data_IF_529044257064
#
_entry.id   IF_529044257064
#
_cell.length_a   1.000
_cell.length_b   1.000
_cell.length_c   1.000
_cell.angle_alpha   90.00
_cell.angle_beta   90.00
_cell.angle_gamma   90.00
#
_symmetry.space_group_name_H-M   'P 1'
#
loop_
_entity.id
_entity.type
_entity.pdbx_description
1 polymer ?
#
# COMPACT_ATOMS: atom_id res chain seq x y z
N UNK A 1 1.70 24.38 -6.56
CA UNK A 1 2.42 23.36 -5.19
C UNK A 1 2.83 24.58 -4.35
N UNK A 2 2.25 24.35 -3.03
CA UNK A 2 2.96 25.64 -2.06
C UNK A 2 4.15 25.68 -1.48
N UNK A 3 5.02 26.69 -1.61
CA UNK A 3 6.16 27.22 -1.57
C UNK A 3 6.82 25.86 -0.12
N UNK A 4 6.23 25.70 0.59
CA UNK A 4 6.81 24.90 1.75
C UNK A 4 7.39 23.52 1.06
N UNK A 5 6.73 22.89 0.61
CA UNK A 5 6.60 21.71 -0.39
C UNK A 5 7.53 21.35 -1.43
N UNK A 6 8.01 22.56 -2.10
CA UNK A 6 9.54 22.96 -3.13
C UNK A 6 10.30 22.28 -2.21
N UNK A 7 10.27 22.96 -1.35
CA UNK A 7 11.68 23.34 -0.04
C UNK A 7 11.87 22.26 0.30
N UNK A 8 10.61 21.37 1.07
CA UNK A 8 10.71 19.85 1.67
C UNK A 8 11.64 19.18 0.61
N UNK A 9 10.74 19.21 -0.63
CA UNK A 9 11.42 18.02 -2.09
C UNK A 9 12.36 18.33 -2.07
N UNK A 10 13.15 19.58 -1.95
CA UNK A 10 14.63 19.80 -2.43
C UNK A 10 15.43 19.19 -1.33
N UNK A 11 14.66 19.73 -0.08
CA UNK A 11 15.68 18.60 1.12
C UNK A 11 16.08 17.45 1.05
N UNK A 12 14.89 16.96 1.01
CA UNK A 12 14.92 15.15 0.82
C UNK A 12 15.90 15.06 -0.26
N UNK A 13 16.19 15.70 -1.97
CA UNK A 13 16.81 15.00 -2.68
C UNK A 13 17.69 15.15 -2.46
N UNK A 14 18.67 16.36 -1.70
CA UNK A 14 20.17 16.80 -1.24
C UNK A 14 20.45 15.83 -0.21
N UNK A 15 20.00 15.34 0.19
CA UNK A 15 19.90 14.22 2.02
C UNK A 15 20.12 12.99 0.94
N UNK A 16 19.45 12.84 0.13
CA UNK A 16 19.38 11.28 -0.28
C UNK A 16 20.21 11.04 -1.77
N UNK A 17 20.52 12.10 -2.48
CA UNK A 17 21.53 12.01 -3.55
C UNK A 17 22.50 12.46 -3.73
N UNK A 18 23.57 12.03 -4.59
CA UNK A 18 24.91 12.86 -4.28
C UNK A 18 24.72 14.16 -5.51
N UNK A 19 25.04 15.62 -5.27
CA UNK A 19 25.01 16.98 -6.00
C UNK A 19 25.31 16.28 -7.05
N UNK A 20 26.22 15.94 -7.72
CA UNK A 20 27.40 15.57 -8.80
C UNK A 20 26.24 14.93 -9.79
N UNK A 21 25.07 14.56 -9.52
CA UNK A 21 24.10 13.44 -10.37
C UNK A 21 23.78 14.58 -11.53
N UNK A 22 23.64 13.97 -12.89
CA UNK A 22 22.71 14.46 -14.18
C UNK A 22 21.66 14.90 -13.70
N UNK A 23 21.13 16.05 -14.13
CA UNK A 23 20.04 17.05 -13.56
C UNK A 23 18.65 16.13 -14.16
N UNK A 24 18.71 15.05 -14.95
CA UNK A 24 17.64 14.11 -15.35
C UNK A 24 17.62 13.12 -14.04
N UNK A 25 18.22 12.99 -13.64
CA UNK A 25 18.76 11.50 -12.65
C UNK A 25 18.18 12.43 -11.15
N UNK A 26 18.57 13.90 -11.28
CA UNK A 26 17.83 14.56 -10.44
C UNK A 26 16.34 14.63 -10.33
N UNK A 27 15.39 14.96 -11.18
CA UNK A 27 14.47 14.88 -12.01
C UNK A 27 13.84 13.89 -11.55
N UNK A 28 14.07 12.49 -11.82
CA UNK A 28 13.72 11.52 -11.25
C UNK A 28 13.52 11.39 -9.92
N UNK A 29 14.51 11.61 -8.94
CA UNK A 29 14.57 11.45 -7.52
C UNK A 29 13.49 12.76 -7.21
N UNK A 30 13.40 14.28 -7.60
CA UNK A 30 12.26 15.38 -6.97
C UNK A 30 11.08 14.36 -7.35
N UNK A 31 10.90 13.47 -8.39
CA UNK A 31 9.21 13.17 -8.48
C UNK A 31 9.30 11.97 -7.58
N UNK A 32 9.79 11.02 -7.52
CA UNK A 32 10.18 10.28 -6.06
C UNK A 32 9.40 10.48 -5.15
N UNK A 33 10.77 11.65 -4.31
CA UNK A 33 10.06 12.23 -3.55
C UNK A 33 8.95 13.17 -3.19
N UNK A 34 8.68 13.75 -3.98
CA UNK A 34 7.15 14.65 -4.76
C UNK A 34 5.89 13.46 -4.08
N UNK A 35 6.04 12.33 -4.59
CA UNK A 35 5.10 10.89 -4.65
C UNK A 35 5.56 10.11 -3.47
N UNK A 36 6.48 9.92 -2.24
CA UNK A 36 6.28 10.07 -1.48
C UNK A 36 6.01 10.97 -0.67
N UNK A 37 6.06 12.11 -0.44
CA UNK A 37 5.12 13.30 0.44
C UNK A 37 3.59 13.66 -0.09
N UNK A 38 3.38 13.42 -1.21
CA UNK A 38 2.26 13.45 -1.69
C UNK A 38 1.29 12.26 -1.01
N UNK A 39 2.11 10.81 -0.71
CA UNK A 39 1.41 9.91 -0.35
C UNK A 39 0.95 9.76 1.03
N UNK A 40 1.90 10.47 2.34
CA UNK A 40 1.97 10.63 3.40
C UNK A 40 1.13 11.83 3.89
N UNK A 41 1.28 12.83 2.78
CA UNK A 41 -0.18 13.52 3.06
C UNK A 41 -1.83 13.20 2.87
N UNK A 42 -1.76 12.00 2.43
CA UNK A 42 -3.45 11.70 1.61
C UNK A 42 -3.34 10.62 3.14
N UNK A 43 -2.09 10.03 3.56
CA UNK A 43 -2.26 9.14 4.62
C UNK A 43 -2.02 9.69 6.00
N UNK A 44 -2.22 11.22 5.86
CA UNK A 44 -2.12 11.67 7.34
C UNK A 44 -1.07 11.83 8.30
N UNK A 45 0.46 11.16 7.77
CA UNK A 45 1.27 10.66 8.34
C UNK A 45 2.70 11.74 8.01
N UNK A 46 2.68 12.76 7.35
CA UNK A 46 3.44 13.68 6.80
C UNK A 46 3.80 14.17 8.40
N UNK A 47 4.92 14.26 8.63
CA UNK A 47 5.64 15.06 9.55
C UNK A 47 6.78 16.15 8.70
N UNK A 48 6.57 17.19 9.31
CA UNK A 48 6.97 18.41 8.49
C UNK A 48 8.29 19.04 9.73
N UNK A 49 9.25 18.77 9.73
CA UNK A 49 10.59 19.01 10.47
C UNK A 49 11.03 21.17 9.48
N UNK A 50 11.60 21.59 10.90
CA UNK A 50 12.05 23.04 10.48
C UNK A 50 13.13 22.64 9.59
N UNK A 51 13.26 22.93 8.03
CA UNK A 51 14.45 22.70 6.99
C UNK A 51 15.23 23.61 7.18
N UNK A 52 16.23 23.96 7.40
CA UNK A 52 17.03 24.84 6.97
C UNK A 52 17.85 24.54 5.40
N UNK A 53 17.33 25.37 4.39
CA UNK A 53 17.45 24.96 2.92
C UNK A 53 18.77 25.78 2.49
N UNK A 54 19.60 26.43 3.48
CA UNK A 54 20.56 27.62 2.74
C UNK A 54 21.87 26.82 1.98
N UNK A 55 22.24 25.65 2.03
CA UNK A 55 23.13 25.02 1.49
C UNK A 55 22.63 23.83 0.23
N UNK A 56 21.09 24.20 0.03
CA UNK A 56 20.80 23.32 -1.23
C UNK A 56 21.31 23.78 -2.33
N UNK A 57 22.00 23.01 -3.15
CA UNK A 57 22.42 23.56 -4.45
C UNK A 57 21.53 23.67 -5.78
N UNK A 58 21.91 25.05 -6.30
CA UNK A 58 20.92 25.05 -7.25
C UNK A 58 20.26 24.47 -8.22
N UNK A 59 20.99 23.01 -8.79
CA UNK A 59 20.36 22.37 -9.81
C UNK A 59 19.55 21.41 -9.32
N UNK A 60 19.31 21.08 -7.85
CA UNK A 60 18.24 20.59 -7.19
C UNK A 60 17.59 21.06 -7.28
N UNK A 61 17.41 22.68 -7.09
CA UNK A 61 15.66 23.48 -7.22
C UNK A 61 15.67 23.45 -8.18
N UNK A 62 16.17 23.47 -9.63
CA UNK A 62 15.76 23.34 -10.91
C UNK A 62 15.05 22.23 -11.29
N UNK A 63 16.01 21.13 -10.85
CA UNK A 63 15.41 19.83 -11.00
C UNK A 63 14.08 19.80 -10.56
N UNK A 64 13.11 19.95 -9.22
CA UNK A 64 12.23 20.26 -8.80
C UNK A 64 11.13 20.67 -9.21
N UNK A 65 11.36 22.52 -9.86
CA UNK A 65 10.72 23.39 -10.67
C UNK A 65 10.77 22.69 -11.81
N UNK A 66 11.72 21.97 -12.68
CA UNK A 66 11.04 21.72 -13.80
C UNK A 66 10.58 20.41 -13.69
N UNK A 67 10.25 19.67 -12.65
CA UNK A 67 9.77 18.67 -12.29
C UNK A 67 8.41 19.33 -11.75
N UNK A 68 7.93 20.02 -11.46
CA UNK A 68 6.58 20.55 -11.08
C UNK A 68 5.11 20.07 -11.31
N UNK A 69 5.12 19.31 -9.97
CA UNK A 69 3.77 19.00 -9.93
C UNK A 69 3.36 17.64 -10.47
N UNK A 70 4.55 16.93 -11.00
CA UNK A 70 4.67 15.99 -11.31
C UNK A 70 5.11 14.14 -10.42
N UNK A 71 3.86 13.61 -10.11
CA UNK A 71 4.24 12.59 -9.23
C UNK A 71 4.16 11.35 -10.43
N UNK A 72 4.64 9.78 -9.49
CA UNK A 72 4.32 8.44 -10.08
C UNK A 72 3.09 7.56 -9.69
N UNK A 73 2.29 6.83 -11.06
CA UNK A 73 0.92 6.68 -10.16
C UNK A 73 0.95 5.16 -10.98
N UNK A 74 0.21 4.08 -10.27
CA UNK A 74 -0.37 3.14 -10.77
C UNK A 74 -1.52 2.75 -10.28
N UNK A 75 -2.03 2.43 -11.24
CA UNK A 75 -4.05 2.31 -11.08
C UNK A 75 -4.53 3.69 -10.50
N UNK A 76 -4.06 4.76 -10.69
CA UNK A 76 -4.91 5.78 -10.24
C UNK A 76 -4.08 5.95 -8.50
N UNK A 77 -3.44 5.41 -8.18
CA UNK A 77 -2.90 5.83 -6.45
C UNK A 77 -1.32 5.71 -6.44
N UNK A 78 -0.81 6.77 -6.01
CA UNK A 78 0.36 7.23 -6.01
C UNK A 78 1.47 5.59 -5.04
N UNK A 79 2.42 5.46 -6.31
CA UNK A 79 2.88 4.57 -5.90
C UNK A 79 3.63 4.47 -4.82
N UNK A 80 4.31 3.43 -4.07
CA UNK A 80 5.34 3.02 -3.17
C UNK A 80 6.62 3.38 -3.78
N UNK A 81 7.38 4.31 -4.09
CA UNK A 81 8.51 5.03 -4.76
C UNK A 81 9.78 4.49 -4.38
N UNK A 82 9.78 3.28 -4.26
CA UNK A 82 11.10 2.91 -3.12
C UNK A 82 12.24 3.08 -4.08
N UNK A 83 13.66 3.51 -3.77
CA UNK A 83 14.98 3.96 -4.44
C UNK A 83 16.23 3.38 -3.46
N UNK A 84 17.09 3.31 -4.03
CA UNK A 84 18.55 2.70 -3.28
C UNK A 84 19.45 3.54 -4.25
N UNK A 85 20.82 3.30 -3.62
CA UNK A 85 21.57 4.47 -4.14
C UNK A 85 22.80 3.39 -5.25
N UNK A 86 22.78 1.61 -4.78
CA UNK A 86 23.29 1.11 -6.07
C UNK A 86 22.45 -0.15 -6.48
N UNK A 87 22.31 -0.94 -7.28
CA UNK A 87 21.75 -2.26 -7.20
C UNK A 87 22.50 -3.51 -7.55
N UNK A 88 23.65 -2.90 -7.94
CA UNK A 88 24.70 -4.13 -8.18
C UNK A 88 24.61 -4.77 -9.24
N UNK A 89 23.28 -4.88 -10.46
CA UNK A 89 23.82 -4.93 -11.49
C UNK A 89 22.10 -5.45 -12.07
N UNK A 90 21.47 -5.63 -10.65
CA UNK A 90 20.16 -6.19 -10.95
C UNK A 90 19.08 -5.33 -9.53
N UNK A 91 17.74 -4.92 -10.03
CA UNK A 91 16.79 -4.32 -9.12
C UNK A 91 15.96 -5.84 -8.75
N UNK A 92 15.51 -5.98 -7.58
CA UNK A 92 14.62 -6.75 -6.96
C UNK A 92 13.12 -6.98 -7.36
N UNK A 93 12.62 -8.06 -6.91
CA UNK A 93 11.11 -8.10 -6.90
C UNK A 93 10.77 -8.07 -5.23
N UNK A 94 9.76 -7.43 -5.22
CA UNK A 94 8.93 -6.78 -4.37
C UNK A 94 8.97 -8.33 -2.83
N UNK A 95 8.80 -8.97 -3.24
CA UNK A 95 8.33 -10.40 -2.63
C UNK A 95 9.53 -11.09 -1.76
N UNK A 96 10.95 -10.61 -2.62
CA UNK A 96 11.93 -11.31 -2.38
C UNK A 96 12.49 -10.70 -1.12
N UNK A 97 11.95 -9.19 -0.94
CA UNK A 97 12.58 -8.26 0.35
C UNK A 97 11.20 -8.00 1.39
N UNK A 98 10.05 -8.00 0.58
CA UNK A 98 8.78 -7.36 1.67
C UNK A 98 7.53 -8.17 2.08
N UNK A 99 8.02 -9.58 1.37
CA UNK A 99 6.93 -11.02 1.42
C UNK A 99 5.90 -10.72 0.89
N UNK A 100 6.04 -9.75 -0.22
CA UNK A 100 4.64 -9.26 -0.83
C UNK A 100 4.81 -9.05 -2.27
N UNK A 101 3.91 -9.24 -3.44
CA UNK A 101 3.76 -8.70 -4.71
C UNK A 101 3.55 -7.45 -4.78
N UNK A 102 4.39 -6.60 -5.16
CA UNK A 102 3.83 -5.11 -5.81
C UNK A 102 4.05 -5.26 -7.38
N UNK A 103 2.70 -4.98 -8.08
CA UNK A 103 2.92 -5.31 -9.41
C UNK A 103 4.20 -3.99 -10.32
N UNK A 104 4.47 -2.55 -9.49
CA UNK A 104 4.98 -2.20 -10.24
C UNK A 104 6.37 -2.33 -9.83
N UNK A 105 7.20 -2.76 -8.83
CA UNK A 105 8.21 -2.92 -8.09
C UNK A 105 8.90 -4.52 -8.75
N UNK A 106 8.80 -4.60 -9.96
CA UNK A 106 9.70 -5.60 -10.29
C UNK A 106 11.09 -5.41 -10.92
N UNK A 107 11.86 -6.59 -10.69
CA UNK A 107 13.54 -6.89 -10.97
C UNK A 107 13.76 -6.72 -12.51
N UNK A 108 14.66 -5.53 -12.58
CA UNK A 108 15.19 -5.11 -13.88
C UNK A 108 16.55 -5.26 -14.04
N UNK A 109 17.16 -5.93 -14.73
CA UNK A 109 18.63 -5.87 -15.38
C UNK A 109 19.17 -4.39 -15.56
N UNK A 110 20.18 -3.92 -14.63
CA UNK A 110 21.10 -2.76 -14.66
C UNK A 110 22.62 -3.14 -15.17
N UNK A 111 22.37 -2.81 -16.83
CA UNK A 111 23.85 -3.12 -17.09
C UNK A 111 24.95 -1.89 -16.66
N UNK A 112 24.30 -0.95 -16.42
CA UNK A 112 25.30 0.29 -15.80
C UNK A 112 26.07 0.16 -14.51
N UNK A 113 25.02 -0.49 -13.95
CA UNK A 113 25.58 -0.94 -12.04
C UNK A 113 26.30 -2.18 -12.48
N UNK A 114 26.17 -2.49 -13.03
CA UNK A 114 27.14 -4.41 -13.41
C UNK A 114 28.63 -4.58 -13.46
N UNK A 115 28.79 -3.15 -14.72
CA UNK A 115 30.09 -3.28 -14.57
C UNK A 115 30.99 -1.94 -13.91
N UNK A 116 30.23 -1.08 -13.22
CA UNK A 116 31.04 -0.57 -12.05
C UNK A 116 31.62 -1.06 -11.03
N UNK A 117 32.65 -1.27 -10.80
CA UNK A 117 33.62 -1.96 -9.79
C UNK A 117 33.76 -1.09 -8.49
N UNK A 118 33.64 0.11 -8.98
CA UNK A 118 33.89 1.29 -7.75
C UNK A 118 33.22 1.33 -6.40
N UNK A 119 32.33 0.27 -6.14
CA UNK A 119 31.06 -0.06 -5.66
C UNK A 119 31.45 -1.26 -4.77
N UNK A 120 32.02 -1.79 -4.84
CA UNK A 120 32.26 -3.20 -4.86
C UNK A 120 33.02 -3.19 -3.60
N UNK A 121 32.42 -3.91 -2.04
CA UNK A 121 33.00 -3.66 -1.14
C UNK A 121 33.50 -5.05 -0.58
N UNK A 122 34.55 -4.91 0.43
CA UNK A 122 34.99 -6.22 0.91
C UNK A 122 35.09 -5.85 2.33
N UNK A 123 34.79 -7.32 3.40
CA UNK A 123 34.32 -6.63 4.58
C UNK A 123 35.15 -8.08 5.03
N UNK A 124 36.03 -8.12 6.03
CA UNK A 124 36.79 -9.18 6.33
C UNK A 124 36.15 -9.62 8.64
N UNK A 125 35.45 -10.67 8.09
CA UNK A 125 34.58 -10.75 9.83
C UNK A 125 35.62 -11.81 10.23
N UNK A 126 36.18 -11.53 11.81
CA UNK A 126 36.52 -12.50 12.33
C UNK A 126 35.80 -13.59 12.95
N UNK A 127 35.59 -14.96 12.88
CA UNK A 127 34.62 -16.13 13.02
C UNK A 127 34.06 -15.99 14.08
N UNK A 128 34.89 -15.60 15.27
CA UNK A 128 34.32 -15.74 16.59
C UNK A 128 33.02 -14.04 16.19
N UNK A 129 33.61 -13.15 16.26
CA UNK A 129 32.89 -12.02 15.99
C UNK A 129 31.10 -12.43 15.06
N UNK A 130 31.34 -13.11 13.93
CA UNK A 130 30.09 -13.25 13.31
C UNK A 130 29.39 -14.83 14.02
N UNK A 131 29.77 -15.81 14.29
CA UNK A 131 29.17 -16.48 15.31
C UNK A 131 28.24 -15.77 16.98
N UNK A 132 28.98 -14.46 17.32
CA UNK A 132 28.44 -13.97 18.39
C UNK A 132 27.14 -13.17 17.89
N UNK A 133 27.18 -12.76 16.61
CA UNK A 133 26.40 -11.56 15.55
C UNK A 133 25.20 -12.43 15.36
N UNK A 134 24.97 -13.93 15.71
CA UNK A 134 23.80 -14.93 15.48
C UNK A 134 23.54 -15.84 15.91
N UNK A 135 24.48 -15.68 17.18
CA UNK A 135 23.54 -16.27 18.41
C UNK A 135 24.38 -17.69 18.18
N UNK A 136 24.99 -18.11 17.45
CA UNK A 136 25.91 -19.27 17.62
C UNK A 136 26.96 -19.84 18.26
N UNK A 137 27.40 -21.11 18.53
CA UNK A 137 28.22 -21.39 19.43
C UNK A 137 29.31 -22.15 18.16
N UNK A 138 30.76 -22.11 18.58
CA UNK A 138 31.65 -23.42 18.10
C UNK A 138 31.65 -23.81 19.38
N UNK A 139 32.03 -25.62 18.36
CA UNK A 139 32.51 -26.34 19.30
C UNK A 139 34.00 -26.05 19.88
N UNK A 140 34.05 -26.84 20.85
CA UNK A 140 35.28 -26.95 21.65
C UNK A 140 36.20 -27.22 21.20
N UNK A 141 35.97 -28.83 20.43
CA UNK A 141 37.24 -29.62 20.27
C UNK A 141 37.40 -29.34 18.84
N UNK A 142 38.62 -29.16 18.90
CA UNK A 142 39.65 -28.56 17.88
C UNK A 142 39.68 -29.96 17.03
N UNK A 143 38.62 -31.29 16.69
CA UNK A 143 38.93 -32.10 15.71
C UNK A 143 37.69 -31.88 15.17
N UNK A 144 36.43 -31.07 15.74
CA UNK A 144 35.54 -30.80 14.98
C UNK A 144 35.52 -29.69 13.80
N UNK A 145 36.05 -30.64 12.49
CA UNK A 145 36.40 -30.10 11.29
C UNK A 145 35.25 -29.26 10.96
N UNK A 146 35.98 -27.91 10.23
CA UNK A 146 35.08 -26.88 9.31
C UNK A 146 35.16 -27.33 8.23
N UNK A 147 34.29 -28.56 7.35
CA UNK A 147 33.83 -28.41 6.05
C UNK A 147 34.20 -27.07 5.00
N UNK A 148 35.73 -27.07 4.64
CA UNK A 148 35.78 -25.71 3.49
C UNK A 148 35.48 -26.20 2.43
N UNK A 149 34.26 -26.01 1.71
CA UNK A 149 33.96 -26.59 0.55
C UNK A 149 35.05 -26.26 -0.49
N UNK A 150 35.35 -27.36 -1.26
CA UNK A 150 36.03 -27.57 -2.34
C UNK A 150 37.68 -26.71 -2.25
N UNK A 151 38.01 -26.63 -0.89
CA UNK A 151 39.16 -26.24 -0.46
C UNK A 151 39.82 -27.76 0.24
N UNK A 152 39.40 -27.95 1.56
CA UNK A 152 39.78 -28.64 2.45
C UNK A 152 38.44 -29.52 3.58
N UNK A 153 38.67 -31.07 2.94
CA UNK A 153 38.07 -31.91 3.98
C UNK A 153 38.48 -32.98 4.43
N UNK A 154 38.02 -33.08 5.70
CA UNK A 154 38.64 -35.10 6.01
C UNK A 154 37.66 -35.56 5.59
N UNK A 155 37.84 -36.62 4.99
CA UNK A 155 37.88 -37.96 4.28
C UNK A 155 37.34 -38.92 5.30
N UNK A 156 38.35 -39.34 5.90
CA UNK A 156 38.45 -40.40 6.96
C UNK A 156 39.40 -40.41 7.78
N UNK A 157 39.19 -40.61 9.22
CA UNK A 157 39.96 -40.46 10.45
C UNK A 157 40.00 -42.09 10.79
N UNK A 158 41.20 -42.68 11.45
CA UNK A 158 41.71 -43.78 12.05
C UNK A 158 40.99 -43.51 13.23
N UNK A 159 40.76 -45.09 14.18
CA UNK A 159 40.06 -44.98 15.57
C UNK A 159 41.04 -43.96 16.41
N UNK A 160 42.20 -44.18 16.10
CA UNK A 160 43.19 -42.93 17.18
C UNK A 160 42.87 -41.73 16.61
N UNK A 161 42.04 -41.04 16.14
CA UNK A 161 41.32 -40.01 15.23
C UNK A 161 42.53 -38.81 14.94
N UNK A 162 43.58 -39.93 14.12
CA UNK A 162 44.03 -39.34 12.78
C UNK A 162 43.79 -39.18 11.67
N UNK A 163 43.88 -38.46 11.00
CA UNK A 163 43.68 -38.20 9.69
C UNK A 163 44.06 -39.23 8.80
N UNK A 164 43.50 -40.10 8.23
CA UNK A 164 44.11 -41.49 6.72
C UNK A 164 44.08 -40.80 5.69
N UNK A 165 42.81 -39.91 4.90
CA UNK A 165 42.78 -39.61 4.20
C UNK A 165 42.33 -37.73 4.24
N UNK A 166 42.31 -36.74 3.26
CA UNK A 166 41.94 -35.61 3.49
C UNK A 166 41.77 -35.15 1.76
N UNK A 167 40.90 -34.60 1.46
CA UNK A 167 40.83 -33.70 0.26
C UNK A 167 41.45 -32.54 0.32
N UNK A 168 42.18 -32.01 -0.51
CA UNK A 168 42.94 -30.93 -1.07
C UNK A 168 42.72 -30.36 -2.34
N UNK A 169 41.78 -29.32 -2.37
CA UNK A 169 40.92 -29.00 -3.64
C UNK A 169 40.28 -30.27 -4.07
N UNK A 170 40.71 -30.87 -5.37
CA UNK A 170 40.30 -31.82 -6.02
C UNK A 170 41.27 -33.03 -6.01
N UNK A 171 42.17 -33.36 -5.23
CA UNK A 171 43.27 -34.44 -4.90
C UNK A 171 43.11 -35.04 -3.30
N UNK A 172 42.99 -36.64 -3.48
CA UNK A 172 43.24 -37.22 -1.96
C UNK A 172 44.45 -36.88 -1.93
N UNK A 173 44.76 -37.30 -0.11
CA UNK A 173 45.98 -37.18 0.14
C UNK A 173 45.83 -37.85 1.58
N UNK A 174 47.20 -38.37 2.06
CA UNK A 174 46.99 -39.46 3.27
C UNK A 174 47.41 -37.93 4.12
N UNK A 175 46.63 -38.59 5.21
CA UNK A 175 46.46 -36.91 6.19
C UNK A 175 48.28 -37.11 6.80
N UNK A 176 49.46 -37.93 6.90
CA UNK A 176 50.51 -37.35 7.14
C UNK A 176 51.78 -37.09 5.78
N UNK A 177 51.33 -37.33 5.00
CA UNK A 177 51.79 -36.45 3.96
C UNK A 177 51.28 -34.56 4.02
N UNK A 178 50.04 -35.15 3.69
CA UNK A 178 49.55 -33.53 4.57
C UNK A 178 50.28 -32.68 5.84
N UNK A 179 50.27 -33.29 6.33
CA UNK A 179 50.84 -33.16 7.88
C UNK A 179 52.17 -32.25 7.51
N UNK A 180 53.19 -32.94 7.13
CA UNK A 180 54.74 -33.20 6.56
C UNK A 180 54.57 -31.89 5.92
N UNK A 181 53.65 -31.53 4.85
CA UNK A 181 53.94 -30.44 4.03
C UNK A 181 53.75 -29.40 4.51
N UNK A 182 52.47 -29.07 5.84
CA UNK A 182 52.72 -28.28 6.38
C UNK A 182 53.31 -28.21 7.79
N UNK A 183 54.36 -28.70 7.69
CA UNK A 183 55.15 -28.59 9.04
C UNK A 183 54.42 -29.00 10.55
N UNK A 184 53.13 -29.82 10.64
CA UNK A 184 52.41 -30.11 11.78
C UNK A 184 53.15 -31.31 12.29
N UNK A 185 53.14 -30.99 13.97
CA UNK A 185 53.60 -32.40 14.89
C UNK A 185 53.09 -33.49 14.30
N UNK A 186 51.63 -33.92 13.82
CA UNK A 186 51.14 -34.89 13.64
C UNK A 186 50.64 -34.78 12.43
N UNK A 187 49.29 -36.20 12.16
CA UNK A 187 48.46 -36.10 11.17
C UNK A 187 47.51 -36.01 12.16
N UNK A 188 47.34 -36.09 13.44
CA UNK A 188 46.07 -35.59 14.41
C UNK A 188 45.77 -34.38 14.69
N UNK A 189 45.49 -33.54 13.65
CA UNK A 189 45.12 -31.80 13.89
C UNK A 189 43.36 -32.08 13.31
N UNK A 190 43.41 -30.86 13.35
CA UNK A 190 41.68 -29.90 12.79
C UNK A 190 41.99 -28.97 12.55
N UNK A 191 41.27 -27.91 11.40
CA UNK A 191 41.20 -26.92 11.09
C UNK A 191 40.04 -25.64 10.76
N UNK A 192 39.85 -24.56 11.28
CA UNK A 192 39.09 -23.58 11.20
C UNK A 192 39.40 -22.40 10.86
N UNK A 193 39.08 -21.67 9.44
CA UNK A 193 39.51 -20.04 9.53
C UNK A 193 39.22 -19.84 10.23
N UNK A 194 40.21 -18.18 10.82
CA UNK A 194 39.91 -17.35 11.75
C UNK A 194 39.25 -15.71 11.03
N UNK A 195 39.22 -16.01 9.30
CA UNK A 195 38.19 -15.12 9.31
C UNK A 195 37.72 -15.45 7.96
N UNK A 196 36.56 -14.83 7.05
CA UNK A 196 35.68 -15.20 6.64
C UNK A 196 35.28 -13.32 5.27
N UNK A 197 35.85 -13.52 4.60
CA UNK A 197 35.58 -12.42 3.38
C UNK A 197 34.64 -12.28 2.99
N UNK A 198 33.71 -11.64 2.87
CA UNK A 198 32.44 -11.20 2.43
C UNK A 198 32.85 -9.96 1.24
N UNK A 199 32.12 -10.76 -0.12
CA UNK A 199 32.52 -9.45 -1.33
C UNK A 199 30.66 -9.10 -1.62
N UNK A 200 30.72 -7.62 -1.43
CA UNK A 200 29.67 -7.29 -1.79
C UNK A 200 29.27 -6.40 -2.82
N UNK A 201 28.13 -6.54 -3.79
CA UNK A 201 27.76 -5.72 -4.60
C UNK A 201 26.17 -4.52 -4.58
N UNK A 202 26.35 -3.62 -4.86
CA UNK A 202 25.64 -2.40 -4.97
C UNK A 202 25.51 -1.97 -3.19
N UNK A 203 24.73 -1.12 -3.08
CA UNK A 203 24.11 -0.30 -1.66
C UNK A 203 22.53 -0.23 -1.56
N UNK A 204 21.72 -0.53 -0.37
CA UNK A 204 20.36 -0.31 -0.52
C UNK A 204 19.72 -1.99 -0.72
N UNK A 205 18.43 -1.59 -1.05
CA UNK A 205 17.50 -2.93 -0.37
C UNK A 205 16.99 -3.49 -1.87
N UNK A 206 17.68 -2.71 -3.19
CA UNK A 206 17.82 -3.39 -4.40
C UNK A 206 16.00 -3.46 -5.14
N UNK A 207 15.28 -2.86 -4.24
CA UNK A 207 13.80 -1.94 -4.67
C UNK A 207 13.98 -1.09 -5.78
N UNK A 208 13.32 -1.10 -6.45
CA UNK A 208 12.82 0.06 -7.86
C UNK A 208 13.92 0.52 -8.00
N UNK A 209 13.66 2.27 -7.84
CA UNK A 209 14.72 3.27 -8.53
C UNK A 209 16.22 2.53 -8.10
N UNK A 210 16.80 2.56 -9.17
CA UNK A 210 18.85 2.34 -8.55
C UNK A 210 19.23 3.96 -8.63
N UNK A 211 19.55 4.66 -8.13
CA UNK A 211 20.20 6.18 -8.69
C UNK A 211 21.47 6.43 -8.74
N UNK A 212 22.30 5.13 -9.20
CA UNK A 212 23.21 5.49 -9.84
C UNK A 212 23.32 4.62 -11.59
N UNK A 213 22.03 3.75 -11.14
CA UNK A 213 21.65 3.50 -12.53
C UNK A 213 21.08 4.52 -13.70
N UNK A 214 20.73 4.66 -12.86
CA UNK A 214 19.64 6.34 -13.63
C UNK A 214 20.49 7.55 -13.52
N UNK A 215 21.66 7.56 -12.81
CA UNK A 215 22.78 8.98 -13.37
C UNK A 215 23.04 8.77 -14.67
N UNK A 216 24.04 7.31 -14.99
CA UNK A 216 24.26 6.62 -15.85
C UNK A 216 23.91 6.85 -17.24
N UNK A 217 22.09 6.71 -17.02
CA UNK A 217 21.25 5.95 -18.11
C UNK A 217 21.18 7.97 -18.63
N UNK A 218 21.40 8.53 -17.91
CA UNK A 218 21.08 10.19 -18.08
C UNK A 218 22.00 10.84 -18.43
N UNK A 219 23.31 10.36 -18.30
CA UNK A 219 24.60 10.96 -19.34
C UNK A 219 24.09 9.98 -20.37
N UNK A 220 23.79 8.83 -20.89
CA UNK A 220 23.77 8.63 -22.29
C UNK A 220 22.29 9.15 -22.42
N UNK A 221 22.11 10.39 -22.41
CA UNK A 221 20.81 11.51 -22.47
C UNK A 221 19.40 10.39 -22.54
N UNK A 222 19.06 9.31 -21.58
CA UNK A 222 17.71 9.33 -21.32
C UNK A 222 17.11 10.19 -20.54
N UNK A 223 15.67 10.53 -20.70
CA UNK A 223 14.80 11.54 -20.01
C UNK A 223 14.09 10.69 -18.82
N UNK A 224 14.10 11.45 -17.96
CA UNK A 224 13.69 11.43 -16.74
C UNK A 224 12.14 10.15 -16.49
N UNK A 225 11.34 10.39 -17.92
CA UNK A 225 10.23 9.28 -17.73
C UNK A 225 10.50 7.95 -17.87
N UNK A 226 11.87 7.72 -19.24
CA UNK A 226 12.09 6.64 -19.74
C UNK A 226 12.88 6.06 -18.60
N UNK A 227 13.78 7.04 -17.75
CA UNK A 227 14.51 6.14 -16.72
C UNK A 227 13.38 5.59 -15.54
N UNK A 228 12.19 6.58 -15.34
CA UNK A 228 11.30 5.97 -14.20
C UNK A 228 10.42 4.84 -14.93
N UNK A 229 9.94 5.08 -15.68
CA UNK A 229 9.39 3.83 -16.53
C UNK A 229 10.36 2.56 -16.59
N UNK A 230 11.36 2.75 -16.46
CA UNK A 230 12.68 1.30 -16.84
C UNK A 230 12.46 1.05 -15.21
N UNK A 231 12.46 2.00 -14.51
CA UNK A 231 12.76 0.95 -12.85
C UNK A 231 11.11 0.86 -12.65
N UNK A 232 10.34 1.69 -12.51
CA UNK A 232 8.95 0.84 -12.17
C UNK A 232 8.00 0.34 -13.42
N UNK A 233 7.31 -0.49 -13.28
CA UNK A 233 6.92 -1.27 -14.20
C UNK A 233 5.70 -0.72 -14.36
N UNK A 234 4.66 -0.27 -15.69
CA UNK A 234 3.87 0.13 -16.10
C UNK A 234 3.10 0.89 -15.11
N UNK A 235 3.89 2.10 -14.70
CA UNK A 235 3.68 3.34 -14.43
C UNK A 235 3.14 4.18 -15.08
N UNK A 236 2.19 5.54 -14.29
CA UNK A 236 2.42 6.55 -15.00
C UNK A 236 2.54 8.09 -14.73
N UNK A 237 3.31 8.56 -14.81
CA UNK A 237 3.83 10.07 -14.48
C UNK A 237 2.91 10.83 -15.14
N UNK A 238 1.93 11.52 -14.04
CA UNK A 238 1.07 12.76 -14.18
C UNK A 238 1.26 13.62 -13.70
N UNK A 239 0.56 14.93 -13.95
CA UNK A 239 0.70 16.35 -12.86
C UNK A 239 -0.68 16.04 -11.35
N UNK A 240 -0.27 16.45 -10.64
CA UNK A 240 -1.28 16.76 -9.17
C UNK A 240 -2.32 17.20 -9.54
N UNK A 241 -2.65 18.62 -10.77
CA UNK A 241 -3.44 19.34 -11.16
C UNK A 241 -4.37 18.35 -11.92
N UNK A 242 -4.27 17.19 -12.94
CA UNK A 242 -4.31 16.05 -13.37
C UNK A 242 -5.55 15.16 -12.88
N UNK A 243 -4.97 14.94 -10.99
CA UNK A 243 -5.82 14.15 -9.80
C UNK A 243 -6.38 15.34 -9.42
N UNK A 244 -6.83 16.28 -9.32
CA UNK A 244 -8.33 17.09 -9.07
C UNK A 244 -9.30 17.03 -10.64
N UNK A 245 -8.53 16.41 -11.33
CA UNK A 245 -9.77 15.35 -12.00
C UNK A 245 -10.01 14.29 -11.87
N UNK A 246 -9.06 13.34 -11.27
CA UNK A 246 -9.27 11.97 -11.07
C UNK A 246 -9.77 11.30 -9.39
N UNK A 247 -10.95 11.75 -9.27
CA UNK A 247 -11.93 11.21 -7.77
C UNK A 247 -12.07 10.24 -7.66
N UNK A 248 -11.98 9.31 -6.84
CA UNK A 248 -11.61 7.97 -7.09
C UNK A 248 -13.02 7.16 -7.33
N UNK A 249 -14.18 7.93 -7.22
CA UNK A 249 -15.27 7.33 -7.74
C UNK A 249 -15.84 8.53 -9.10
N UNK A 250 -14.81 9.09 -9.89
CA UNK A 250 -15.75 9.63 -11.14
C UNK A 250 -16.09 8.85 -11.96
N UNK A 251 -17.08 9.18 -12.47
CA UNK A 251 -17.71 8.42 -13.53
C UNK A 251 -18.96 7.26 -12.98
N UNK A 252 -18.43 7.38 -11.76
CA UNK A 252 -19.50 6.65 -10.95
C UNK A 252 -21.05 7.27 -10.39
N UNK A 253 -22.46 6.98 -11.03
CA UNK A 253 -23.24 7.54 -10.91
C UNK A 253 -24.20 6.51 -9.73
N UNK A 254 -24.71 7.00 -8.79
CA UNK A 254 -25.22 6.29 -7.42
C UNK A 254 -26.10 7.15 -7.51
N UNK A 255 -27.30 6.11 -7.25
CA UNK A 255 -28.86 6.73 -6.91
C UNK A 255 -28.94 6.38 -5.84
N UNK A 256 -29.30 7.14 -4.76
CA UNK A 256 -29.81 7.32 -3.58
C UNK A 256 -31.14 7.69 -3.01
N UNK A 257 -31.98 6.68 -2.57
CA UNK A 257 -33.23 6.87 -2.03
C UNK A 257 -33.34 7.22 -0.42
N UNK A 258 -33.48 8.51 -0.18
CA UNK A 258 -34.33 8.86 1.16
C UNK A 258 -35.63 8.11 1.36
N UNK A 259 -35.62 6.87 2.37
CA UNK A 259 -36.84 6.44 2.51
C UNK A 259 -37.95 7.37 3.38
N UNK A 260 -38.88 7.13 2.86
CA UNK A 260 -40.77 7.87 3.40
C UNK A 260 -40.18 9.02 2.53
N UNK A 261 -41.26 9.81 3.41
CA UNK A 261 -41.24 11.56 3.06
C UNK A 261 -42.83 11.82 2.93
N UNK A 262 -42.96 13.54 2.86
CA UNK A 262 -43.95 14.10 3.56
C UNK A 262 -44.88 13.99 4.25
N UNK A 263 -46.72 12.92 4.06
CA UNK A 263 -46.48 12.91 5.44
C UNK A 263 -46.44 10.84 5.29
N UNK A 264 -45.34 10.61 4.48
CA UNK A 264 -44.74 9.31 5.48
C UNK A 264 -44.14 9.57 6.20
N UNK A 265 -44.19 9.75 7.75
CA UNK A 265 -42.93 9.78 8.84
C UNK A 265 -41.92 8.52 8.84
N UNK A 266 -42.01 7.24 7.97
CA UNK A 266 -41.46 6.13 8.61
C UNK A 266 -42.06 5.87 10.05
N UNK A 267 -40.99 5.41 10.89
CA UNK A 267 -40.88 5.32 12.36
C UNK A 267 -41.09 6.47 12.84
N UNK A 268 -41.88 6.96 13.91
CA UNK A 268 -41.57 7.94 14.50
C UNK A 268 -40.97 7.63 16.12
N UNK A 269 -40.14 8.09 16.77
CA UNK A 269 -38.73 7.86 18.09
C UNK A 269 -40.20 7.96 18.50
N UNK A 270 -39.77 7.98 20.09
CA UNK A 270 -40.64 8.76 21.42
C UNK A 270 -39.87 9.71 21.74
N UNK A 271 -38.77 10.49 21.28
CA UNK A 271 -38.38 11.42 21.48
C UNK A 271 -38.97 12.24 20.21
N UNK A 272 -39.78 12.22 19.49
CA UNK A 272 -40.48 13.08 18.43
C UNK A 272 -39.34 12.93 16.90
N UNK A 273 -38.72 12.10 16.74
CA UNK A 273 -37.81 12.33 15.71
C UNK A 273 -38.27 11.30 14.44
N UNK A 274 -38.51 11.66 13.76
CA UNK A 274 -39.07 10.95 12.68
C UNK A 274 -38.40 10.44 11.79
N UNK A 275 -38.27 9.35 11.00
CA UNK A 275 -37.25 8.43 10.04
C UNK A 275 -37.22 9.40 9.00
N UNK A 276 -38.32 9.78 8.28
CA UNK A 276 -38.16 10.61 7.22
C UNK A 276 -36.96 11.91 7.59
N UNK A 277 -37.08 12.27 8.79
CA UNK A 277 -36.15 12.90 8.71
C UNK A 277 -34.28 13.02 8.65
N UNK A 278 -34.64 11.91 9.65
CA UNK A 278 -33.13 11.05 9.81
C UNK A 278 -32.30 10.64 8.07
N UNK A 279 -33.67 9.94 7.30
CA UNK A 279 -32.81 9.63 6.19
C UNK A 279 -32.79 10.32 5.16
N UNK A 280 -33.80 11.59 5.05
CA UNK A 280 -33.28 13.04 4.50
C UNK A 280 -32.16 13.39 5.30
N UNK A 281 -31.61 13.75 6.08
CA UNK A 281 -30.59 14.59 6.54
C UNK A 281 -29.13 14.10 6.15
N UNK A 282 -29.03 12.41 6.35
CA UNK A 282 -28.12 11.53 6.39
C UNK A 282 -27.71 11.60 5.20
N UNK A 283 -29.14 11.16 4.14
CA UNK A 283 -28.99 11.14 2.50
C UNK A 283 -27.98 12.53 1.98
N UNK A 284 -28.34 13.56 2.30
CA UNK A 284 -27.47 14.89 2.12
C UNK A 284 -26.05 14.93 2.58
N UNK A 285 -26.18 14.53 3.43
CA UNK A 285 -24.55 14.42 3.96
C UNK A 285 -24.02 13.27 3.04
N UNK A 286 -24.67 11.94 2.63
CA UNK A 286 -23.74 11.41 2.30
C UNK A 286 -23.64 11.88 0.72
N UNK A 287 -24.45 12.25 -0.21
CA UNK A 287 -24.46 13.16 -1.29
C UNK A 287 -23.34 14.06 -1.48
N UNK A 288 -22.92 14.83 -0.65
CA UNK A 288 -22.06 15.61 -0.25
C UNK A 288 -20.99 15.07 -0.49
N UNK A 289 -20.55 13.60 0.77
CA UNK A 289 -19.29 13.24 0.63
C UNK A 289 -19.25 12.43 -0.75
N UNK A 290 -19.65 11.76 -1.05
CA UNK A 290 -19.80 10.74 -2.19
C UNK A 290 -19.64 11.68 -3.55
N UNK A 291 -19.78 12.85 -3.81
CA UNK A 291 -19.58 14.05 -4.82
C UNK A 291 -18.30 14.75 -4.50
N UNK A 292 -17.79 15.11 -3.03
CA UNK A 292 -16.35 15.09 -2.97
C UNK A 292 -15.56 14.07 -3.42
N UNK A 293 -16.14 12.75 -3.50
CA UNK A 293 -14.87 12.19 -4.26
C UNK A 293 -15.22 11.55 -5.91
N UNK A 294 -16.26 12.56 -6.18
CA UNK A 294 -16.42 12.27 -7.67
C UNK A 294 -17.55 11.56 -8.22
N UNK A 295 -18.32 11.15 -7.34
CA UNK A 295 -19.90 10.21 -8.20
C UNK A 295 -20.27 11.43 -8.35
N UNK A 296 -21.12 10.98 -9.43
CA UNK A 296 -22.16 11.65 -9.53
C UNK A 296 -23.22 11.13 -9.06
N UNK A 297 -24.38 12.34 -8.25
CA UNK A 297 -25.36 11.67 -7.34
C UNK A 297 -26.63 12.01 -7.69
N UNK A 298 -27.43 11.05 -7.63
CA UNK A 298 -29.33 11.87 -7.93
C UNK A 298 -29.71 11.24 -6.52
N UNK A 299 -30.55 12.29 -6.00
CA UNK A 299 -31.26 11.68 -5.00
C UNK A 299 -33.03 11.25 -5.36
N UNK A 300 -34.01 10.36 -4.86
CA UNK A 300 -35.10 10.41 -5.39
C UNK A 300 -36.04 12.13 -4.31
N UNK A 301 -35.21 12.18 -3.35
CA UNK A 301 -36.12 13.48 -2.85
C UNK A 301 -34.86 14.14 -2.09
N UNK A 302 -34.51 15.36 -2.15
CA UNK A 302 -33.71 16.12 -1.62
C UNK A 302 -34.37 17.41 -0.62
N UNK A 303 -36.06 17.30 0.40
CA UNK A 303 -36.92 17.88 0.67
C UNK A 303 -37.80 16.98 1.21
N UNK A 304 -38.63 17.16 2.06
CA UNK A 304 -39.69 16.47 2.62
C UNK A 304 -40.48 16.38 1.74
N UNK A 305 -40.67 15.83 0.62
CA UNK A 305 -42.16 15.45 0.05
C UNK A 305 -42.43 13.79 0.15
N UNK A 306 -43.50 13.77 -0.50
CA UNK A 306 -43.78 12.52 -0.58
C UNK A 306 -43.61 11.74 -2.09
N UNK A 307 -42.78 10.80 -2.62
CA UNK A 307 -42.35 10.35 -3.78
C UNK A 307 -42.74 8.88 -3.63
N UNK A 308 -43.55 7.92 -4.42
CA UNK A 308 -44.21 6.75 -4.79
C UNK A 308 -43.24 5.86 -5.07
N UNK A 309 -43.52 4.57 -5.03
CA UNK A 309 -42.34 3.77 -5.50
C UNK A 309 -42.10 3.41 -6.68
N UNK A 310 -43.08 3.87 -7.86
CA UNK A 310 -43.08 3.42 -8.60
C UNK A 310 -42.49 5.03 -9.65
N UNK A 311 -42.55 6.37 -8.72
CA UNK A 311 -41.95 7.50 -9.53
C UNK A 311 -40.86 7.46 -8.96
N UNK A 312 -40.03 6.59 -7.88
CA UNK A 312 -38.52 6.22 -7.32
C UNK A 312 -37.94 5.62 -8.55
N UNK A 313 -38.63 4.31 -9.15
CA UNK A 313 -38.56 3.20 -10.35
C UNK A 313 -38.23 4.17 -11.19
N UNK A 314 -38.97 4.83 -12.00
CA UNK A 314 -39.10 5.68 -12.71
C UNK A 314 -37.55 6.62 -12.62
N UNK A 315 -37.44 7.46 -11.57
CA UNK A 315 -36.28 8.74 -11.50
C UNK A 315 -35.04 7.07 -11.17
N UNK A 316 -34.68 6.16 -11.09
CA UNK A 316 -33.32 4.96 -10.99
C UNK A 316 -33.92 4.77 -12.47
N UNK A 317 -34.77 4.07 -13.36
CA UNK A 317 -35.00 3.94 -14.91
C UNK A 317 -34.20 5.24 -15.71
N UNK A 318 -34.58 6.81 -15.18
CA UNK A 318 -34.02 8.01 -15.91
C UNK A 318 -32.64 8.15 -16.07
N UNK A 319 -32.26 8.01 -14.55
CA UNK A 319 -30.24 8.36 -14.35
C UNK A 319 -29.79 7.22 -14.34
N UNK A 320 -29.99 6.04 -14.47
CA UNK A 320 -29.24 4.77 -15.17
C UNK A 320 -27.76 4.83 -14.23
N UNK A 321 -28.40 4.51 -12.66
CA UNK A 321 -27.07 4.50 -11.81
C UNK A 321 -26.43 3.37 -11.92
N UNK A 322 -24.69 3.14 -11.69
CA UNK A 322 -24.45 2.06 -11.15
C UNK A 322 -24.98 1.31 -10.02
N UNK A 323 -25.26 2.10 -9.07
CA UNK A 323 -25.45 1.65 -7.74
C UNK A 323 -26.99 2.69 -7.21
N UNK A 324 -28.07 1.47 -6.88
CA UNK A 324 -28.78 2.20 -6.10
C UNK A 324 -28.57 1.84 -4.20
N UNK A 325 -28.34 2.87 -3.72
CA UNK A 325 -28.34 2.80 -2.45
C UNK A 325 -30.10 3.60 -1.64
N UNK A 326 -30.57 2.78 -0.91
CA UNK A 326 -31.92 2.90 -0.45
C UNK A 326 -31.40 3.16 1.15
N UNK A 327 -31.91 4.33 2.12
CA UNK A 327 -31.49 4.36 3.54
C UNK A 327 -32.85 4.50 4.29
N UNK A 328 -32.67 4.01 5.52
CA UNK A 328 -34.03 3.71 6.28
C UNK A 328 -33.00 2.83 7.64
N UNK A 329 -34.73 3.37 8.55
CA UNK A 329 -33.86 3.06 9.99
C UNK A 329 -34.94 2.12 10.56
N UNK A 330 -34.51 1.02 11.35
CA UNK A 330 -34.86 0.01 11.71
C UNK A 330 -36.05 -0.25 12.99
N UNK A 331 -37.20 -0.57 13.48
CA UNK A 331 -37.45 -0.39 14.83
C UNK A 331 -37.93 -1.50 15.36
N UNK A 332 -37.55 -2.14 16.62
CA UNK A 332 -37.75 -3.03 17.59
C UNK A 332 -38.79 -2.60 18.29
N UNK A 333 -39.59 -3.72 19.02
CA UNK A 333 -40.24 -3.96 20.54
C UNK A 333 -39.17 -3.69 21.56
N UNK A 334 -38.26 -4.26 21.07
CA UNK A 334 -36.64 -4.23 22.23
C UNK A 334 -36.22 -2.74 22.35
N UNK A 335 -35.96 -2.05 22.94
CA UNK A 335 -34.96 -0.71 22.62
C UNK A 335 -33.49 -1.23 22.81
N UNK A 336 -33.38 -2.47 23.57
CA UNK A 336 -32.07 -2.39 23.62
C UNK A 336 -31.71 -3.17 22.12
N UNK A 337 -32.26 -3.37 21.58
CA UNK A 337 -31.80 -4.00 19.99
C UNK A 337 -31.10 -2.46 18.78
N UNK A 338 -29.98 -2.85 18.54
CA UNK A 338 -29.15 -2.24 17.94
C UNK A 338 -28.60 -2.39 16.62
N UNK A 339 -27.67 -1.30 16.17
CA UNK A 339 -27.31 -1.94 14.77
C UNK A 339 -27.55 -1.65 13.45
N UNK A 340 -26.70 -1.98 12.72
CA UNK A 340 -26.51 -1.57 11.13
C UNK A 340 -26.83 -3.12 10.18
N UNK A 341 -27.80 -3.38 10.07
CA UNK A 341 -28.20 -4.15 8.25
C UNK A 341 -28.58 -3.38 7.11
N UNK A 342 -28.50 -4.85 6.28
CA UNK A 342 -28.63 -3.99 4.64
C UNK A 342 -29.30 -5.54 4.26
N UNK A 343 -29.97 -5.26 2.96
CA UNK A 343 -31.05 -6.07 1.93
C UNK A 343 -30.37 -5.55 0.57
N UNK A 344 -30.18 -7.03 -0.18
CA UNK A 344 -29.99 -6.79 -1.71
C UNK A 344 -30.83 -7.67 -2.64
N UNK A 345 -31.43 -7.38 -3.34
CA UNK A 345 -32.13 -8.49 -4.17
C UNK A 345 -31.85 -9.38 -4.67
N UNK A 346 -32.48 -10.51 -4.41
CA UNK A 346 -32.15 -11.96 -4.69
C UNK A 346 -31.14 -12.14 -6.08
N UNK A 347 -29.83 -12.74 -6.04
CA UNK A 347 -28.89 -13.32 -6.99
C UNK A 347 -28.14 -11.73 -7.49
N UNK A 348 -28.26 -10.56 -6.85
CA UNK A 348 -27.48 -9.47 -7.40
C UNK A 348 -26.10 -9.57 -5.92
N UNK A 349 -25.19 -10.28 -6.96
CA UNK A 349 -23.92 -10.65 -6.41
C UNK A 349 -23.08 -9.10 -5.80
N UNK A 350 -23.36 -8.13 -6.64
CA UNK A 350 -22.31 -6.82 -6.59
C UNK A 350 -23.26 -5.86 -5.34
N UNK A 351 -24.49 -5.87 -5.31
CA UNK A 351 -25.34 -5.40 -4.37
C UNK A 351 -24.30 -6.19 -3.05
N UNK A 352 -24.34 -7.47 -2.71
CA UNK A 352 -23.94 -8.03 -1.96
C UNK A 352 -22.67 -7.73 -1.38
N UNK A 353 -21.36 -7.70 -1.91
CA UNK A 353 -20.07 -7.16 -2.18
C UNK A 353 -19.86 -6.26 -1.76
N UNK A 354 -20.99 -4.61 -2.27
CA UNK A 354 -20.63 -3.27 -1.94
C UNK A 354 -21.36 -3.21 -0.73
N UNK A 355 -22.67 -4.00 -0.12
CA UNK A 355 -23.00 -3.62 1.05
C UNK A 355 -22.42 -4.74 2.23
N UNK A 356 -21.54 -5.88 1.84
CA UNK A 356 -20.63 -6.55 3.07
C UNK A 356 -19.47 -5.19 2.86
N UNK A 357 -18.66 -4.99 2.03
CA UNK A 357 -17.83 -3.97 2.40
C UNK A 357 -18.36 -2.65 3.20
N UNK A 358 -19.17 -1.96 2.81
CA UNK A 358 -20.22 -0.47 3.76
C UNK A 358 -20.10 -1.29 5.07
N UNK A 359 -21.13 -2.51 5.12
CA UNK A 359 -21.01 -2.65 6.68
C UNK A 359 -20.16 -2.63 7.65
N UNK A 360 -18.69 -3.83 6.71
CA UNK A 360 -17.84 -4.08 7.92
C UNK A 360 -16.99 -2.84 7.72
N UNK A 361 -17.05 -1.81 7.36
CA UNK A 361 -16.23 -0.32 7.22
C UNK A 361 -16.71 0.14 8.87
N UNK A 362 -18.51 0.63 8.22
CA UNK A 362 -19.45 1.25 9.40
C UNK A 362 -19.07 0.85 10.78
N UNK A 363 -19.03 -0.95 10.91
CA UNK A 363 -19.16 -1.58 12.42
C UNK A 363 -17.60 -1.47 12.98
N UNK A 364 -16.50 -1.57 12.07
CA UNK A 364 -14.76 -1.42 12.48
C UNK A 364 -15.30 0.05 13.11
N UNK A 365 -15.14 1.09 12.24
CA UNK A 365 -14.57 2.30 12.51
C UNK A 365 -15.84 3.50 13.73
N UNK A 366 -17.06 3.04 13.59
CA UNK A 366 -17.52 3.60 14.47
C UNK A 366 -18.38 2.84 15.95
N UNK A 367 -18.10 1.82 15.79
CA UNK A 367 -18.16 0.73 17.30
C UNK A 367 -19.71 -0.07 16.83
N UNK A 368 -20.06 0.21 15.81
CA UNK A 368 -21.13 -0.32 15.40
C UNK A 368 -22.19 -1.83 15.44
N UNK A 369 -22.68 -2.17 16.16
CA UNK A 369 -23.26 -3.74 15.91
C UNK A 369 -23.62 -4.21 14.70
N UNK A 370 -22.60 -4.74 13.83
CA UNK A 370 -23.07 -5.22 12.49
C UNK A 370 -23.69 -6.56 12.77
N UNK A 371 -25.07 -6.42 11.89
CA UNK A 371 -26.23 -7.87 11.77
C UNK A 371 -26.26 -8.32 10.74
N UNK A 372 -25.48 -7.42 9.86
CA UNK A 372 -25.26 -8.66 8.38
C UNK A 372 -25.67 -8.23 7.26
N UNK A 373 -25.41 -8.31 6.24
CA UNK A 373 -26.18 -8.30 4.85
C UNK A 373 -26.72 -10.01 4.25
N UNK A 374 -28.27 -9.86 3.85
CA UNK A 374 -29.06 -10.58 3.49
C UNK A 374 -29.78 -10.29 2.36
N UNK A 375 -30.19 -11.34 2.07
CA UNK A 375 -31.18 -11.07 0.61
C UNK A 375 -32.63 -10.80 0.83
N UNK A 376 -33.46 -10.00 0.12
CA UNK A 376 -34.76 -9.12 0.50
C UNK A 376 -35.54 -8.89 -0.60
N UNK A 377 -36.50 -9.57 -0.50
CA UNK A 377 -37.53 -8.81 -2.08
C UNK A 377 -38.51 -7.60 -1.22
N UNK A 378 -37.47 -6.35 -1.33
CA UNK A 378 -37.66 -4.89 -1.00
C UNK A 378 -38.14 -4.30 -2.60
N UNK A 379 -39.67 -3.89 -2.89
CA UNK A 379 -40.07 -3.58 -3.88
C UNK A 379 -38.60 -2.37 -4.79
N UNK A 380 -38.03 -1.40 -4.07
CA UNK A 380 -37.40 -0.73 -4.97
C UNK A 380 -35.89 -1.29 -5.32
N UNK A 381 -35.99 -2.69 -4.45
CA UNK A 381 -34.90 -3.30 -5.52
C UNK A 381 -34.92 -3.74 -6.44
N UNK A 382 -36.23 -4.75 -6.22
CA UNK A 382 -37.08 -5.62 -6.92
C UNK A 382 -37.40 -4.97 -8.13
N UNK A 383 -37.68 -3.26 -8.15
CA UNK A 383 -37.56 -2.59 -9.35
C UNK A 383 -36.81 -1.62 -9.90
N UNK A 384 -35.31 -1.97 -9.41
CA UNK A 384 -34.23 -1.35 -9.85
C UNK A 384 -33.47 -2.02 -11.04
N UNK A 385 -33.14 -1.10 -11.77
CA UNK A 385 -32.31 -1.57 -13.04
C UNK A 385 -30.59 -1.97 -12.86
N UNK A 386 -30.44 -1.90 -12.15
CA UNK A 386 -28.87 -1.93 -11.35
C UNK A 386 -28.92 -2.40 -9.87
N UNK A 387 -27.54 -2.74 -9.89
CA UNK A 387 -27.10 -3.35 -8.43
C UNK A 387 -28.00 -2.38 -6.80
N UNK A 388 -28.14 -2.94 -6.11
CA UNK A 388 -28.82 -1.62 -5.31
C UNK A 388 -28.83 -2.29 -3.70
N UNK A 389 -28.17 -1.79 -2.85
CA UNK A 389 -28.65 -1.73 -1.20
C UNK A 389 -29.34 -1.57 -0.36
N UNK A 390 -30.53 -1.53 0.39
CA UNK A 390 -31.16 -1.24 0.86
C UNK A 390 -30.85 -1.17 2.61
N UNK A 391 -30.22 -0.16 3.06
CA UNK A 391 -29.91 -0.22 4.37
C UNK A 391 -30.71 -0.21 5.45
N UNK A 392 -30.92 -0.78 6.41
CA UNK A 392 -30.71 0.09 7.97
C UNK A 392 -29.95 0.69 8.70
N UNK A 393 -30.08 1.77 8.92
CA UNK A 393 -28.80 2.38 9.49
C UNK A 393 -28.37 1.83 10.94
N UNK A 394 -29.58 1.60 11.91
CA UNK A 394 -30.10 1.94 13.12
C UNK A 394 -31.59 1.79 13.21
N UNK A 395 -31.56 1.57 14.94
CA UNK A 395 -32.85 1.22 15.00
C UNK A 395 -33.43 2.89 15.72
N UNK A 396 -34.63 3.01 15.57
CA UNK A 396 -35.08 4.20 16.40
C UNK A 396 -36.15 4.13 17.14
N UNK A 397 -35.83 2.96 17.72
CA UNK A 397 -36.45 2.50 19.22
C UNK A 397 -35.46 2.61 19.92
N UNK A 398 -33.84 2.90 19.82
CA UNK A 398 -33.00 2.81 20.47
C UNK A 398 -32.38 3.88 21.01
N UNK A 399 -32.86 4.64 21.84
CA UNK A 399 -32.48 6.18 22.51
C UNK A 399 -31.10 6.67 21.96
N UNK A 400 -30.45 5.73 22.20
CA UNK A 400 -29.03 6.18 21.63
C UNK A 400 -28.14 6.10 20.37
N UNK A 401 -28.88 5.41 19.84
CA UNK A 401 -28.99 5.62 18.13
C UNK A 401 -29.90 6.54 17.85
N UNK A 402 -30.85 6.90 18.39
CA UNK A 402 -31.53 8.55 18.14
C UNK A 402 -30.76 9.60 18.15
N UNK A 403 -29.95 9.80 19.81
CA UNK A 403 -29.25 10.80 20.12
C UNK A 403 -28.11 10.81 19.17
N UNK A 404 -27.23 9.55 18.09
CA UNK A 404 -26.25 9.70 17.42
C UNK A 404 -26.77 10.22 15.97
N UNK A 405 -28.12 10.15 15.51
CA UNK A 405 -28.38 10.53 14.40
C UNK A 405 -28.90 12.18 14.64
N UNK A 406 -29.00 12.70 15.60
CA UNK A 406 -29.24 13.54 16.16
C UNK A 406 -27.39 14.44 15.86
N UNK A 407 -27.01 14.01 15.93
CA UNK A 407 -25.52 14.38 16.34
C UNK A 407 -24.76 14.89 14.29
N UNK A 408 -24.84 16.08 14.33
CA UNK A 408 -24.48 16.50 13.18
C UNK A 408 -22.67 15.52 13.09
N UNK A 409 -21.56 15.46 13.57
CA UNK A 409 -20.42 15.29 13.61
C UNK A 409 -20.45 13.35 13.64
N UNK A 410 -21.57 12.20 13.90
CA UNK A 410 -22.07 11.16 13.85
C UNK A 410 -22.38 11.46 12.60
N UNK A 411 -23.12 11.69 11.99
CA UNK A 411 -24.06 12.10 10.69
C UNK A 411 -22.41 11.80 9.78
N UNK A 412 -21.62 12.48 9.45
CA UNK A 412 -20.66 13.44 9.03
C UNK A 412 -19.56 11.79 8.72
N UNK A 413 -19.07 11.56 10.19
CA UNK A 413 -18.47 10.25 10.50
C UNK A 413 -18.98 8.90 9.51
N UNK A 414 -20.44 8.69 9.69
CA UNK A 414 -20.98 7.89 9.12
C UNK A 414 -20.74 7.80 7.29
N UNK A 415 -21.53 9.55 6.64
CA UNK A 415 -21.25 9.16 5.86
C UNK A 415 -19.79 8.90 5.18
N UNK A 416 -18.64 9.30 5.50
CA UNK A 416 -17.50 8.89 5.11
C UNK A 416 -17.01 7.47 5.34
N UNK A 417 -17.38 6.58 6.55
CA UNK A 417 -17.23 5.31 6.37
C UNK A 417 -18.06 4.56 5.30
N UNK A 418 -19.19 4.96 4.71
CA UNK A 418 -19.94 4.98 3.88
C UNK A 418 -19.11 4.92 2.55
N UNK A 419 -18.87 5.98 2.26
CA UNK A 419 -17.48 6.58 1.20
C UNK A 419 -16.66 5.46 0.93
N UNK A 420 -15.55 5.28 2.62
CA UNK A 420 -14.50 4.28 2.15
C UNK A 420 -15.06 2.89 1.99
N UNK A 421 -16.39 2.74 1.97
CA UNK A 421 -17.07 1.13 1.43
C UNK A 421 -17.33 1.36 0.49
N UNK A 422 -17.70 1.98 -0.31
CA UNK A 422 -17.42 2.09 -1.71
C UNK A 422 -15.95 2.04 -2.15
N UNK A 423 -14.87 2.90 -1.98
CA UNK A 423 -13.75 2.93 -2.24
C UNK A 423 -13.04 1.26 -2.52
N UNK A 424 -13.61 0.94 -0.37
CA UNK A 424 -12.86 -0.52 -0.83
C UNK A 424 -13.31 -1.56 -1.77
N UNK A 425 -14.66 -1.72 -2.52
CA UNK A 425 -15.39 -2.43 -3.45
C UNK A 425 -14.99 -2.44 -4.67
N UNK A 426 -14.62 -0.75 -5.15
CA UNK A 426 -13.89 -0.59 -6.55
C UNK A 426 -12.42 -0.98 -6.60
N UNK A 427 -11.60 -0.97 -5.06
CA UNK A 427 -10.23 -1.47 -4.96
C UNK A 427 -10.03 -3.06 -4.92
N UNK A 428 -11.01 -4.11 -4.87
CA UNK A 428 -10.93 -5.56 -5.12
C UNK A 428 -11.49 -5.40 -6.23
N UNK A 429 -12.72 -5.18 -6.88
CA UNK A 429 -13.05 -5.38 -8.16
C UNK A 429 -11.37 -5.04 -9.31
N UNK A 430 -10.54 -4.37 -8.70
CA UNK A 430 -9.28 -3.86 -9.21
C UNK A 430 -8.24 -5.19 -9.68
N UNK A 431 -8.56 -5.40 -8.68
CA UNK A 431 -7.48 -6.88 -8.19
C UNK A 431 -8.03 -8.29 -8.79
N UNK A 432 -9.11 -8.42 -9.16
CA UNK A 432 -9.53 -9.67 -9.67
C UNK A 432 -10.15 -9.30 -11.17
#
# INVERSE_FOLDING_TARGET
MDKKYRNLIAYRVSKNTPKDFHLEALKCQAIIERTTIFRSIKDGSLKIEDINNDYIDSRIYKAVDDTKNLVIMFNNRPILAFYHISCGGNTENSENILNRKIDYLRGVTCKDCKDNKDLDNVVDIDLEELLSMFNGKMSSDFLDDFFIKDILKVIKRTESKRIESILVFNKEVKGTEFSNNLNLDSSRFGFRPIKIRFYTKGIGHGLGFCQRGANEKAKKNWKFEDILNYYYTNINICKLEEFNSNLPLKNIKIFIDPGHGGKDLGYLSNEGVSEKEITLKFSLVLKEKLEEYGASVCLSRSEDKSITLDERADMIKKYKPDFLISIHLNKSKFKEISGIEGFYYWGDVEGEILGKEIINVLSKKLNIKNRGIREGKIYILEKSICSGIYFELGYLSNIQEVNNFNDKKFLKNMAVCMVEGFLKYYQNKMLT
#
